data_IF_811308711108
#
_entry.id   IF_811308711108
#
_cell.length_a   1.000
_cell.length_b   1.000
_cell.length_c   1.000
_cell.angle_alpha   90.00
_cell.angle_beta   90.00
_cell.angle_gamma   90.00
#
_symmetry.space_group_name_H-M   'P 1'
#
loop_
_entity.id
_entity.type
_entity.pdbx_description
1 polymer ?
#
# COMPACT_ATOMS: atom_id res chain seq x y z
N UNK A 1 2.63 17.70 -18.80
CA UNK A 1 2.32 16.84 -19.25
C UNK A 1 2.59 15.70 -19.13
N UNK A 2 1.89 14.74 -18.84
CA UNK A 2 2.85 13.07 -18.85
C UNK A 2 2.05 12.72 -20.26
N UNK A 3 3.97 11.67 -20.43
CA UNK A 3 4.11 11.17 -22.13
C UNK A 3 3.34 10.06 -22.08
N UNK A 4 3.05 8.90 -21.15
CA UNK A 4 2.59 8.20 -21.05
C UNK A 4 0.90 8.31 -20.51
N UNK A 5 0.02 7.73 -21.43
CA UNK A 5 -1.20 7.62 -20.82
C UNK A 5 -1.55 6.52 -19.34
N UNK A 6 -0.97 5.41 -19.94
CA UNK A 6 -1.21 4.12 -19.27
C UNK A 6 -0.33 4.17 -18.37
N UNK A 7 0.45 5.13 -18.22
CA UNK A 7 1.27 5.10 -16.96
C UNK A 7 0.59 6.30 -15.68
N UNK A 8 -0.52 7.07 -16.22
CA UNK A 8 -0.99 8.19 -15.37
C UNK A 8 -2.25 7.41 -14.99
N UNK A 9 -2.51 6.27 -15.85
CA UNK A 9 -4.21 5.64 -15.68
C UNK A 9 -4.33 4.78 -14.52
N UNK A 10 -2.43 4.77 -14.14
CA UNK A 10 -2.54 3.05 -13.66
C UNK A 10 -1.86 4.25 -11.70
N UNK A 11 -1.54 4.89 -12.10
CA UNK A 11 -1.69 6.16 -10.66
C UNK A 11 -2.56 6.87 -10.32
N UNK A 12 -3.30 6.86 -10.98
CA UNK A 12 -4.58 7.87 -10.87
C UNK A 12 -5.70 7.12 -9.72
N UNK A 13 -5.51 8.32 -8.37
CA UNK A 13 -6.27 7.65 -7.43
C UNK A 13 -7.52 8.58 -7.46
N UNK A 14 -8.69 8.26 -7.64
CA UNK A 14 -10.20 8.86 -7.55
C UNK A 14 -10.44 9.20 -6.34
N UNK A 15 -9.88 8.35 -5.40
CA UNK A 15 -10.08 9.18 -3.96
C UNK A 15 -9.28 10.54 -4.06
N UNK A 16 -8.37 10.55 -3.79
CA UNK A 16 -7.31 11.94 -3.89
C UNK A 16 -7.44 12.45 -5.15
N UNK A 17 -8.17 12.41 -6.05
CA UNK A 17 -8.10 13.40 -7.55
C UNK A 17 -6.74 14.09 -8.08
N UNK A 18 -5.80 12.69 -7.54
CA UNK A 18 -4.38 13.18 -8.23
C UNK A 18 -3.72 11.95 -8.69
N UNK A 19 -2.41 12.14 -8.99
CA UNK A 19 -1.78 10.79 -9.63
C UNK A 19 -1.01 10.62 -7.84
N UNK A 20 -1.22 9.43 -7.50
CA UNK A 20 -0.63 8.59 -6.49
C UNK A 20 0.52 7.69 -6.18
N UNK A 21 1.32 7.21 -5.72
CA UNK A 21 2.15 6.14 -5.49
C UNK A 21 1.49 5.22 -3.73
N UNK A 22 1.51 3.90 -3.41
CA UNK A 22 0.71 3.83 -2.31
C UNK A 22 2.30 2.46 -2.18
N UNK A 23 1.91 2.57 -0.85
CA UNK A 23 3.02 2.10 0.41
C UNK A 23 2.15 1.04 1.39
N UNK A 24 2.37 -0.24 1.65
CA UNK A 24 2.29 -1.06 3.08
C UNK A 24 3.27 -0.35 4.06
N UNK A 25 3.16 -0.12 4.93
CA UNK A 25 4.12 0.31 5.42
C UNK A 25 3.36 -0.39 7.53
N UNK A 26 4.25 -1.37 7.87
CA UNK A 26 4.08 -2.02 8.95
C UNK A 26 4.52 -1.16 10.00
N UNK A 27 4.27 -0.95 11.64
CA UNK A 27 4.50 -0.23 12.40
C UNK A 27 4.09 -1.03 13.60
N UNK A 28 5.24 -1.10 14.55
CA UNK A 28 5.53 -1.63 15.64
C UNK A 28 4.73 -0.84 16.84
N UNK A 29 3.72 -1.59 18.08
CA UNK A 29 3.46 -0.70 18.92
C UNK A 29 3.94 0.65 19.41
N UNK A 30 5.30 0.27 19.77
CA UNK A 30 6.29 1.41 19.80
C UNK A 30 6.25 2.68 18.87
N UNK A 31 5.70 2.88 18.02
CA UNK A 31 5.66 3.53 17.17
C UNK A 31 7.15 3.27 15.72
N UNK A 32 7.65 2.44 16.00
CA UNK A 32 8.82 2.21 14.79
C UNK A 32 8.42 1.20 13.86
N UNK A 33 8.67 1.87 12.43
CA UNK A 33 8.42 1.15 11.58
C UNK A 33 9.54 -0.50 11.24
N UNK A 34 8.73 -1.35 10.69
CA UNK A 34 8.96 -2.51 10.94
C UNK A 34 8.97 -3.60 9.74
N UNK A 35 8.21 -2.85 8.32
CA UNK A 35 8.16 -2.87 7.56
C UNK A 35 7.53 -2.12 6.26
N UNK A 36 8.30 -1.90 4.96
CA UNK A 36 8.16 -1.26 4.08
C UNK A 36 7.51 -1.89 2.47
N UNK A 37 6.48 -1.80 2.12
CA UNK A 37 6.49 -2.60 0.59
C UNK A 37 7.40 -1.58 -0.38
N UNK A 38 7.12 -2.61 -1.76
CA UNK A 38 7.72 -1.70 -2.89
C UNK A 38 6.71 -0.82 -3.39
N UNK A 39 6.98 0.40 -3.85
CA UNK A 39 5.40 1.17 -3.92
C UNK A 39 4.64 0.91 -5.53
N UNK A 40 3.92 1.02 -5.35
CA UNK A 40 2.52 0.49 -5.99
C UNK A 40 1.88 1.96 -6.75
N UNK A 41 1.18 1.74 -8.03
CA UNK A 41 0.29 2.86 -8.73
C UNK A 41 -0.76 3.17 -7.96
N UNK A 42 -1.45 4.39 -7.45
CA UNK A 42 -2.10 5.26 -7.22
C UNK A 42 -3.38 4.36 -7.08
N UNK A 43 -4.05 3.46 -8.36
CA UNK A 43 -5.30 2.70 -8.78
C UNK A 43 -4.89 1.57 -8.08
N UNK A 44 -4.33 0.89 -7.74
CA UNK A 44 -3.38 -0.69 -7.02
C UNK A 44 -4.70 -0.58 -5.86
N UNK A 45 -5.78 -1.59 -5.70
CA UNK A 45 -6.31 -1.93 -4.52
C UNK A 45 -5.26 -2.00 -3.28
N UNK A 46 -6.08 -1.65 -2.10
CA UNK A 46 -5.05 -1.97 -0.87
C UNK A 46 -5.20 -3.47 -0.33
N UNK A 47 -6.32 -4.53 -0.85
CA UNK A 47 -6.18 -5.81 -1.04
C UNK A 47 -4.78 -6.50 -1.81
N UNK A 48 -4.78 -5.98 -3.14
CA UNK A 48 -3.59 -6.73 -3.91
C UNK A 48 -2.50 -6.08 -3.24
N UNK A 49 -2.39 -4.81 -3.01
CA UNK A 49 -1.16 -4.53 -2.13
C UNK A 49 -0.35 -5.26 -0.98
N UNK A 50 -1.55 -5.44 -0.21
CA UNK A 50 -1.45 -5.99 0.87
C UNK A 50 -0.83 -7.84 0.97
N UNK A 51 -1.78 -8.26 -0.49
CA UNK A 51 -1.89 -9.96 -0.46
C UNK A 51 0.04 -10.08 -1.29
N UNK A 52 0.26 -9.16 -2.11
CA UNK A 52 1.40 -9.40 -3.08
C UNK A 52 2.74 -8.19 -2.21
N UNK A 53 2.44 -7.56 -1.37
CA UNK A 53 3.51 -7.03 -0.82
C UNK A 53 4.50 -7.51 -0.30
N UNK A 54 4.77 -9.10 0.40
CA UNK A 54 5.36 -9.58 1.46
C UNK A 54 5.42 -9.37 2.69
N UNK A 55 4.28 -8.62 3.28
CA UNK A 55 3.77 -8.28 4.31
C UNK A 55 3.35 -9.38 5.27
N UNK A 56 2.57 -10.40 4.19
CA UNK A 56 1.84 -11.46 5.14
C UNK A 56 2.78 -12.50 5.69
N UNK A 57 3.77 -12.70 4.60
CA UNK A 57 4.98 -13.90 4.91
C UNK A 57 5.67 -13.50 6.31
N UNK A 58 5.58 -12.19 6.96
CA UNK A 58 6.32 -12.28 7.79
C UNK A 58 5.03 -11.91 9.26
N UNK A 59 3.75 -12.10 9.11
CA UNK A 59 2.96 -12.82 9.91
C UNK A 59 3.13 -14.27 10.67
N UNK A 60 3.18 -14.60 12.22
CA UNK A 60 2.98 -15.90 12.53
C UNK A 60 1.71 -15.94 13.37
N UNK A 61 1.42 -16.89 13.57
CA UNK A 61 0.30 -17.21 14.43
C UNK A 61 0.58 -16.96 15.58
N UNK A 62 -1.45 -16.02 16.42
CA UNK A 62 -0.56 -15.59 17.30
C UNK A 62 -0.35 -13.85 17.01
N UNK A 63 0.15 -13.34 15.92
CA UNK A 63 0.46 -11.98 15.65
C UNK A 63 -1.24 -11.35 16.06
N UNK A 64 -1.18 -10.27 16.52
CA UNK A 64 -2.56 -9.03 16.38
C UNK A 64 -1.93 -7.95 15.67
N UNK A 65 -2.66 -7.90 14.07
CA UNK A 65 -2.25 -6.88 13.21
C UNK A 65 -3.45 -6.17 13.16
N UNK A 66 -2.98 -4.80 13.65
CA UNK A 66 -4.61 -3.96 13.27
C UNK A 66 -4.31 -2.96 11.99
N UNK A 67 -5.32 -2.73 11.30
CA UNK A 67 -5.41 -2.30 10.28
C UNK A 67 -6.71 -0.85 10.98
N UNK A 68 -6.71 -0.01 9.39
CA UNK A 68 -7.63 1.20 9.33
C UNK A 68 -8.73 0.75 8.22
N UNK A 69 -10.00 0.83 8.82
CA UNK A 69 -11.17 0.94 7.41
C UNK A 69 -10.55 1.57 6.68
N UNK A 70 -10.46 2.92 6.57
CA UNK A 70 -10.18 3.53 5.63
C UNK A 70 -8.67 3.44 4.70
N UNK A 71 -8.15 2.31 5.41
CA UNK A 71 -7.02 1.22 4.82
C UNK A 71 -7.56 0.84 3.08
#
# INVERSE_FOLDING_TARGET
>A
RPSNLLANAAKWSSYKHHNTVKFLIGIMPPGSVSFISKGWGGRTSDKHVTENSGFLSNILPGDLVLADRGF
#
